data_IF_939393349986
#
_entry.id   IF_939393349986
#
_cell.length_a   1.000
_cell.length_b   1.000
_cell.length_c   1.000
_cell.angle_alpha   90.00
_cell.angle_beta   90.00
_cell.angle_gamma   90.00
#
_symmetry.space_group_name_H-M   'P 1'
#
loop_
_entity.id
_entity.type
_entity.pdbx_description
1 polymer ?
#
# COMPACT_ATOMS: atom_id res chain seq x y z
N UNK A 1 25.37 -17.42 -8.02
CA UNK A 1 23.70 -16.98 -7.35
C UNK A 1 23.00 -16.82 -8.80
N UNK A 2 21.77 -17.26 -8.25
CA UNK A 2 20.81 -17.64 -9.59
C UNK A 2 20.37 -15.88 -9.76
N UNK A 3 20.23 -15.40 -11.05
CA UNK A 3 19.42 -14.23 -11.72
C UNK A 3 18.26 -14.43 -12.40
N UNK A 4 17.74 -13.65 -11.97
CA UNK A 4 16.48 -13.17 -12.69
C UNK A 4 15.52 -11.92 -12.33
N UNK A 5 14.91 -11.29 -13.17
CA UNK A 5 14.40 -9.78 -12.84
C UNK A 5 14.16 -9.59 -11.26
N UNK A 6 13.35 -10.41 -10.69
CA UNK A 6 12.47 -10.82 -9.52
C UNK A 6 13.67 -10.11 -8.60
N UNK A 7 14.90 -11.44 -8.25
CA UNK A 7 16.11 -11.54 -7.69
C UNK A 7 16.57 -10.18 -8.18
N UNK A 8 16.99 -9.76 -8.98
CA UNK A 8 17.85 -8.74 -9.81
C UNK A 8 17.20 -7.11 -8.56
N UNK A 9 15.81 -7.35 -9.21
CA UNK A 9 15.16 -5.72 -8.86
C UNK A 9 15.68 -5.87 -6.99
N UNK A 10 15.16 -7.27 -6.21
CA UNK A 10 15.08 -6.81 -4.98
C UNK A 10 16.47 -7.07 -4.30
N UNK A 11 17.89 -7.37 -5.19
CA UNK A 11 19.38 -7.15 -4.71
C UNK A 11 19.54 -5.71 -4.88
N UNK A 12 19.13 -5.18 -6.21
CA UNK A 12 19.71 -3.64 -6.20
C UNK A 12 18.52 -2.81 -5.37
N UNK A 13 17.66 -3.46 -5.00
CA UNK A 13 17.03 -2.23 -4.19
C UNK A 13 17.65 -1.06 -3.66
N UNK A 14 17.17 0.50 -3.99
CA UNK A 14 17.56 1.59 -2.84
C UNK A 14 16.75 2.15 -2.11
N UNK A 15 17.28 2.65 -1.17
CA UNK A 15 15.90 4.05 -0.63
C UNK A 15 16.09 5.21 -1.24
N UNK A 16 15.11 5.71 -2.40
CA UNK A 16 14.95 6.79 -2.83
C UNK A 16 14.78 8.30 -2.48
N UNK A 17 14.85 9.25 -2.37
CA UNK A 17 14.36 10.00 -1.00
C UNK A 17 14.63 11.45 -2.45
N UNK A 18 15.02 11.47 -3.78
CA UNK A 18 15.05 11.77 -5.16
C UNK A 18 14.08 11.97 -6.25
N UNK A 19 13.39 11.92 -6.41
CA UNK A 19 12.20 11.85 -7.47
C UNK A 19 12.89 12.91 -8.86
N UNK A 20 11.94 12.12 -9.91
CA UNK A 20 11.85 13.11 -10.90
C UNK A 20 10.66 13.56 -11.26
N UNK A 21 10.73 14.84 -11.43
CA UNK A 21 9.12 15.50 -11.89
C UNK A 21 8.29 14.58 -12.87
N UNK A 22 8.07 13.74 -12.64
CA UNK A 22 7.01 12.38 -13.89
C UNK A 22 5.91 12.05 -13.02
N UNK A 23 4.88 11.68 -13.47
CA UNK A 23 3.97 11.26 -12.95
C UNK A 23 3.62 9.84 -13.88
N UNK A 24 3.21 8.87 -12.98
CA UNK A 24 3.33 7.55 -13.86
C UNK A 24 1.98 7.97 -14.73
N UNK A 25 1.86 7.15 -15.53
CA UNK A 25 1.35 6.88 -16.78
C UNK A 25 -0.24 6.14 -16.26
N UNK A 26 -0.85 6.17 -17.48
CA UNK A 26 -2.26 5.29 -17.01
C UNK A 26 -2.02 3.67 -17.13
N UNK A 27 -1.09 2.97 -18.00
CA UNK A 27 -1.00 1.36 -17.97
C UNK A 27 0.14 1.10 -16.35
N UNK A 28 0.80 1.68 -15.90
CA UNK A 28 2.09 1.93 -14.83
C UNK A 28 1.02 2.32 -13.78
N UNK A 29 0.04 2.72 -13.69
CA UNK A 29 -1.15 2.76 -12.47
C UNK A 29 -1.66 1.90 -12.61
N UNK A 30 -2.54 1.01 -13.40
CA UNK A 30 -3.08 -0.05 -13.83
C UNK A 30 -2.45 -1.47 -13.11
N UNK A 31 -1.31 -1.21 -13.72
CA UNK A 31 -0.13 -2.71 -13.20
C UNK A 31 0.16 -2.33 -12.04
N UNK A 32 0.27 -1.38 -11.29
CA UNK A 32 0.62 -1.25 -9.62
C UNK A 32 -0.83 -1.09 -9.17
N UNK A 33 -1.53 -0.90 -9.24
CA UNK A 33 -3.44 -1.41 -8.80
C UNK A 33 -3.45 -2.98 -8.94
N UNK A 34 -3.02 -3.50 -10.21
CA UNK A 34 -3.57 -4.80 -10.16
C UNK A 34 -2.19 -5.85 -9.63
N UNK A 35 -1.08 -5.25 -9.59
CA UNK A 35 0.05 -6.31 -8.44
C UNK A 35 -0.47 -6.02 -6.72
N UNK A 36 -1.33 -4.76 -6.53
CA UNK A 36 -1.47 -4.61 -4.95
C UNK A 36 -2.62 -5.21 -5.10
N UNK A 37 -3.41 -5.96 -6.06
CA UNK A 37 -5.07 -6.76 -5.52
C UNK A 37 -4.58 -8.11 -5.52
N UNK A 38 -3.59 -8.22 -6.63
CA UNK A 38 -3.16 -9.77 -6.40
C UNK A 38 -1.97 -10.22 -5.38
N UNK A 39 -1.59 -9.45 -4.89
CA UNK A 39 -0.83 -9.75 -3.31
C UNK A 39 -1.55 -11.08 -2.58
N UNK A 40 -0.57 -12.12 -2.25
CA UNK A 40 -1.34 -13.19 -1.17
C UNK A 40 -1.61 -12.27 0.03
N UNK A 41 -2.91 -12.95 1.03
CA UNK A 41 -3.24 -12.22 2.29
C UNK A 41 -3.25 -13.83 2.63
N UNK A 42 -3.46 -13.19 4.05
CA UNK A 42 -3.25 -14.76 5.32
C UNK A 42 -5.02 -15.10 4.84
N UNK A 43 -6.49 -14.44 4.88
CA UNK A 43 -7.64 -15.08 4.90
C UNK A 43 -8.17 -14.40 3.77
N UNK A 44 -8.06 -13.55 3.12
CA UNK A 44 -8.82 -13.04 2.03
C UNK A 44 -9.17 -12.25 2.99
N UNK A 45 -9.46 -11.52 3.92
CA UNK A 45 -9.81 -10.32 4.79
C UNK A 45 -9.90 -9.15 3.88
N UNK A 46 -9.67 -8.71 2.92
CA UNK A 46 -8.83 -7.89 1.85
C UNK A 46 -8.90 -6.62 3.33
N UNK A 47 -7.86 -6.65 4.18
CA UNK A 47 -7.84 -5.55 5.51
C UNK A 47 -6.78 -4.55 4.71
N UNK A 48 -6.31 -4.52 3.24
CA UNK A 48 -4.89 -3.51 2.77
C UNK A 48 -5.80 -2.42 2.29
N UNK A 49 -6.08 -1.61 2.15
CA UNK A 49 -6.23 -0.18 1.34
C UNK A 49 -5.08 0.39 0.37
N UNK A 50 -5.26 0.86 -0.82
CA UNK A 50 -4.05 1.51 -1.19
C UNK A 50 -4.84 3.09 -1.56
N UNK A 51 -4.18 4.11 -1.05
CA UNK A 51 -5.18 5.30 -1.52
C UNK A 51 -3.58 6.43 -3.04
N UNK A 52 -4.14 6.48 -3.53
CA UNK A 52 -3.28 7.07 -4.32
C UNK A 52 -3.78 8.63 -4.33
N UNK A 53 -2.97 9.49 -4.11
CA UNK A 53 -2.66 11.03 -3.34
C UNK A 53 -2.79 11.91 -4.68
N UNK A 54 -3.78 12.76 -5.48
CA UNK A 54 -3.28 13.38 -6.54
C UNK A 54 -3.19 14.52 -6.12
N UNK A 55 -4.51 15.26 -5.58
CA UNK A 55 -4.58 16.72 -4.71
C UNK A 55 -3.11 16.86 -4.75
N UNK A 56 -2.38 17.95 -5.18
CA UNK A 56 -1.35 18.99 -4.47
C UNK A 56 -1.62 19.31 -3.22
N UNK A 57 -2.92 20.14 -2.53
CA UNK A 57 -2.57 20.20 -1.28
C UNK A 57 -2.65 18.93 -0.14
N UNK A 58 -3.20 18.29 -0.67
CA UNK A 58 -3.15 16.84 0.13
C UNK A 58 -1.74 16.85 0.67
N UNK A 59 -1.33 16.32 -0.40
CA UNK A 59 0.08 16.01 -0.65
C UNK A 59 1.44 16.82 0.20
N UNK A 60 0.69 18.29 -0.13
CA UNK A 60 1.75 19.08 1.14
C UNK A 60 1.09 19.19 2.49
N UNK A 61 0.14 18.83 2.37
CA UNK A 61 -0.32 18.59 4.04
C UNK A 61 0.33 17.14 4.51
N UNK A 62 0.87 16.28 3.87
CA UNK A 62 1.17 15.05 4.63
C UNK A 62 2.65 15.21 4.28
N UNK A 63 2.91 15.98 3.60
CA UNK A 63 4.74 15.88 3.47
C UNK A 63 5.07 16.98 4.91
N UNK A 64 4.02 17.92 5.54
CA UNK A 64 4.19 18.21 6.74
C UNK A 64 4.36 17.52 8.06
N UNK A 65 3.21 16.82 7.85
CA UNK A 65 3.03 15.71 8.93
C UNK A 65 3.68 14.62 8.92
N UNK A 66 4.59 14.21 7.69
CA UNK A 66 5.67 13.25 7.73
C UNK A 66 6.84 14.29 7.98
N UNK A 67 7.00 15.33 8.35
CA UNK A 67 8.18 16.03 8.71
C UNK A 67 9.27 15.35 7.47
N UNK A 68 9.24 15.06 6.21
CA UNK A 68 10.02 14.62 4.94
C UNK A 68 9.45 15.09 4.15
N UNK A 69 10.46 16.41 3.26
CA UNK A 69 10.65 17.04 2.27
C UNK A 69 10.24 16.58 0.75
N UNK A 70 10.75 15.09 1.14
CA UNK A 70 10.42 14.46 -0.64
C UNK A 70 9.33 13.54 -0.47
N UNK A 71 8.29 13.39 0.71
CA UNK A 71 6.93 12.46 0.58
C UNK A 71 6.35 14.06 -0.08
N UNK A 72 5.64 13.06 -1.09
CA UNK A 72 4.45 13.64 -2.47
C UNK A 72 5.30 15.04 -2.65
N UNK A 73 6.56 15.25 -2.59
CA UNK A 73 7.08 16.37 -3.41
C UNK A 73 7.00 16.55 -5.27
N UNK A 74 6.99 15.11 -5.71
CA UNK A 74 6.84 15.21 -7.19
C UNK A 74 6.64 13.29 -7.29
N UNK A 75 5.91 13.92 -8.70
CA UNK A 75 5.81 12.28 -8.62
C UNK A 75 4.30 11.93 -8.14
N UNK A 76 4.08 10.29 -8.04
CA UNK A 76 2.90 10.24 -7.68
C UNK A 76 2.71 9.95 -6.33
N UNK A 77 1.83 9.94 -5.01
CA UNK A 77 2.20 9.21 -3.60
C UNK A 77 1.01 8.50 -3.48
N UNK A 78 1.17 7.24 -3.07
CA UNK A 78 0.57 6.23 -2.71
C UNK A 78 0.66 5.77 -1.06
N UNK A 79 -0.23 5.65 -0.66
CA UNK A 79 -0.59 5.62 0.64
C UNK A 79 -1.05 3.98 1.31
N UNK A 80 -0.55 3.42 1.70
CA UNK A 80 -0.77 1.79 2.28
C UNK A 80 -1.16 1.95 3.79
N UNK A 81 -2.80 1.36 3.50
CA UNK A 81 -3.34 1.48 5.19
C UNK A 81 -3.79 0.53 5.14
N UNK A 82 -3.50 0.21 6.63
CA UNK A 82 -4.54 -1.24 7.58
C UNK A 82 -5.92 -0.76 7.37
N UNK A 83 -6.50 -1.82 7.15
CA UNK A 83 -8.30 -0.83 6.74
C UNK A 83 -8.92 -2.32 7.57
N UNK A 84 -8.93 -1.95 8.72
CA UNK A 84 -10.04 -3.10 9.24
C UNK A 84 -11.68 -2.61 9.33
N UNK A 85 -11.46 -1.09 9.22
CA UNK A 85 -13.06 -0.40 9.16
C UNK A 85 -14.01 -1.14 8.27
N UNK A 86 -13.48 -1.83 7.06
CA UNK A 86 -14.06 -2.12 5.46
C UNK A 86 -14.93 -3.29 6.12
N UNK A 87 -13.85 -4.33 6.54
CA UNK A 87 -14.45 -5.65 6.83
C UNK A 87 -15.30 -5.34 7.94
N UNK A 88 -15.24 -4.76 8.96
CA UNK A 88 -15.71 -4.45 10.18
C UNK A 88 -17.41 -3.67 9.84
N UNK A 89 -17.25 -2.96 8.88
CA UNK A 89 -18.56 -2.79 8.31
C UNK A 89 -19.42 -3.40 7.47
N UNK A 90 -18.30 -4.31 6.59
CA UNK A 90 -19.41 -5.51 6.02
C UNK A 90 -20.21 -6.67 7.19
N UNK A 91 -19.41 -6.84 7.70
CA UNK A 91 -19.24 -7.71 8.71
C UNK A 91 -20.93 -7.58 10.04
N UNK A 92 -21.00 -6.07 10.31
CA UNK A 92 -22.13 -5.64 10.93
C UNK A 92 -23.11 -5.67 10.16
N UNK A 93 -23.17 -5.49 8.53
CA UNK A 93 -24.25 -4.99 7.18
C UNK A 93 -24.79 -7.08 7.65
N UNK A 94 -24.16 -7.57 7.70
CA UNK A 94 -24.18 -8.41 7.61
C UNK A 94 -24.90 -10.10 8.82
N UNK A 95 -24.85 -9.09 10.28
CA UNK A 95 -25.29 -9.88 11.22
C UNK A 95 -24.07 -10.82 11.82
N UNK A 96 -23.32 -10.25 11.12
CA UNK A 96 -21.69 -11.67 12.08
C UNK A 96 -20.71 -10.54 12.58
N UNK A 97 -20.61 -9.96 12.87
CA UNK A 97 -19.86 -9.14 13.92
C UNK A 97 -19.62 -9.84 15.08
N UNK A 98 -18.88 -10.25 15.40
CA UNK A 98 -18.29 -10.87 16.55
C UNK A 98 -17.17 -10.29 17.24
N UNK A 99 -16.53 -9.22 16.62
CA UNK A 99 -15.80 -8.18 16.99
C UNK A 99 -13.89 -8.87 17.44
N UNK A 100 -14.15 -9.74 16.48
CA UNK A 100 -12.96 -10.20 15.68
C UNK A 100 -11.78 -8.88 15.48
N UNK A 101 -12.49 -8.20 14.97
CA UNK A 101 -11.95 -7.27 13.81
C UNK A 101 -10.50 -5.95 14.94
N UNK A 102 -11.55 -6.24 16.13
CA UNK A 102 -10.56 -5.42 17.07
C UNK A 102 -9.57 -6.22 17.74
N UNK A 103 -9.13 -7.82 17.70
CA UNK A 103 -8.11 -8.47 18.28
C UNK A 103 -6.76 -7.93 17.42
N UNK A 104 -5.76 -8.07 18.14
CA UNK A 104 -4.27 -7.75 18.10
C UNK A 104 -3.95 -8.96 16.95
N UNK A 105 -3.96 -10.09 17.05
CA UNK A 105 -4.19 -11.08 16.08
C UNK A 105 -4.18 -10.68 14.47
N UNK A 106 -5.75 -10.17 14.52
CA UNK A 106 -6.33 -9.94 13.44
C UNK A 106 -5.64 -8.33 12.62
N UNK A 107 -5.02 -7.47 13.65
CA UNK A 107 -4.45 -5.90 13.43
C UNK A 107 -3.30 -6.66 12.92
N UNK A 108 -2.39 -7.17 13.54
CA UNK A 108 -0.94 -8.23 12.98
C UNK A 108 -1.37 -8.97 11.36
N UNK A 109 -2.11 -9.79 11.31
CA UNK A 109 -2.26 -10.50 10.06
C UNK A 109 -2.84 -9.20 8.85
N UNK A 110 -3.57 -8.36 9.28
CA UNK A 110 -3.87 -6.88 8.50
C UNK A 110 -2.23 -5.95 8.24
N UNK A 111 -2.00 -5.87 9.34
CA UNK A 111 -0.70 -5.44 8.59
C UNK A 111 0.64 -5.94 7.93
N UNK A 112 0.87 -7.44 8.11
CA UNK A 112 1.42 -8.05 7.11
C UNK A 112 0.70 -7.91 6.22
N UNK A 113 -0.83 -8.75 5.77
CA UNK A 113 -1.56 -8.37 4.47
C UNK A 113 -0.75 -6.87 3.54
N UNK A 114 -1.26 -5.90 4.57
CA UNK A 114 -0.69 -4.47 3.48
C UNK A 114 0.90 -4.43 3.40
N UNK A 115 1.84 -4.78 4.45
CA UNK A 115 3.42 -5.01 4.31
C UNK A 115 3.73 -5.63 3.11
N UNK A 116 2.98 -6.95 2.38
CA UNK A 116 3.11 -7.71 1.60
C UNK A 116 2.87 -7.01 0.36
N UNK A 117 1.52 -6.18 0.47
CA UNK A 117 0.83 -5.70 -0.87
C UNK A 117 2.00 -4.31 -0.67
N UNK A 118 2.09 -3.61 -0.04
CA UNK A 118 3.46 -2.51 0.15
C UNK A 118 4.66 -3.04 -0.90
N UNK A 119 5.38 -4.25 -0.56
CA UNK A 119 6.58 -4.71 -0.77
C UNK A 119 6.18 -5.04 -2.36
N UNK A 120 5.27 -5.28 -2.60
CA UNK A 120 4.78 -6.17 -4.57
C UNK A 120 4.55 -4.90 -5.18
N UNK A 121 3.81 -3.71 -4.71
CA UNK A 121 4.20 -2.25 -5.50
C UNK A 121 5.32 -1.90 -5.50
N UNK A 122 5.76 -1.79 -4.64
CA UNK A 122 7.54 -1.31 -4.54
C UNK A 122 8.05 -2.05 -5.25
N UNK A 123 8.05 -3.34 -5.64
CA UNK A 123 9.34 -3.90 -7.12
C UNK A 123 8.80 -3.78 -7.94
N UNK A 124 7.64 -3.86 -8.27
CA UNK A 124 6.90 -3.45 -9.55
C UNK A 124 7.56 -2.49 -10.46
#
# INVERSE_FOLDING_TARGET
MLHNSTVDAQINHRSIRKFKDEVLNKEQLETLYTVFQHTATSMFMQNASLLHVTDPEQKKKIQELCNQKYVGAEGDLFIFIVDLYRNQQIRQQLGKDDGRVHTTDIFFQAMEDTLLAFQNVANA
#
